data_IF_401575799477
#
_entry.id   IF_401575799477
#
_cell.length_a   1.000
_cell.length_b   1.000
_cell.length_c   1.000
_cell.angle_alpha   90.00
_cell.angle_beta   90.00
_cell.angle_gamma   90.00
#
_symmetry.space_group_name_H-M   'P 1'
#
loop_
_entity.id
_entity.type
_entity.pdbx_description
1 polymer ?
#
# COMPACT_ATOMS: atom_id res chain seq x y z
N UNK A 1 23.51 4.40 -35.66
CA UNK A 1 22.22 4.19 -34.81
C UNK A 1 22.40 4.66 -34.13
N UNK A 2 20.72 5.55 -33.21
CA UNK A 2 20.60 5.62 -32.01
C UNK A 2 20.98 4.57 -31.10
N UNK A 3 21.33 4.63 -30.00
CA UNK A 3 21.11 3.61 -28.70
C UNK A 3 19.49 3.26 -28.38
N UNK A 4 19.33 2.39 -28.82
CA UNK A 4 17.29 2.25 -28.22
C UNK A 4 17.33 2.05 -26.42
N UNK A 5 16.93 2.86 -26.28
CA UNK A 5 16.94 3.11 -24.47
C UNK A 5 16.90 1.10 -23.59
N UNK A 6 17.83 1.04 -22.93
CA UNK A 6 18.14 -0.52 -22.53
C UNK A 6 16.36 -0.80 -21.81
N UNK A 7 15.61 -1.89 -22.72
CA UNK A 7 14.72 -2.42 -21.93
C UNK A 7 15.06 -2.58 -20.13
N UNK A 8 13.84 -2.03 -19.79
CA UNK A 8 13.58 -2.35 -18.17
C UNK A 8 13.29 -3.65 -18.39
N UNK A 9 14.28 -4.41 -18.00
CA UNK A 9 14.11 -5.95 -17.54
C UNK A 9 12.78 -6.36 -16.61
N UNK A 10 12.05 -6.65 -16.85
CA UNK A 10 10.82 -7.29 -15.86
C UNK A 10 11.17 -8.47 -15.80
N UNK A 11 12.12 -8.81 -15.94
CA UNK A 11 12.69 -10.53 -14.97
C UNK A 11 12.89 -10.64 -13.68
N UNK A 12 11.85 -11.73 -13.09
CA UNK A 12 11.83 -12.06 -11.56
C UNK A 12 13.36 -11.54 -10.99
N UNK A 13 13.58 -10.47 -9.76
CA UNK A 13 14.59 -9.82 -9.10
C UNK A 13 15.25 -10.89 -7.91
N UNK A 14 16.12 -10.44 -8.06
CA UNK A 14 16.72 -11.07 -6.45
C UNK A 14 16.00 -10.41 -5.19
N UNK A 15 15.92 -11.45 -3.73
CA UNK A 15 15.61 -10.89 -2.72
C UNK A 15 16.55 -9.36 -2.42
N UNK A 16 17.75 -9.17 -2.38
CA UNK A 16 18.81 -8.81 -2.59
C UNK A 16 19.01 -7.43 -3.47
N UNK A 17 18.32 -7.60 -4.45
CA UNK A 17 17.87 -6.34 -5.73
C UNK A 17 16.94 -5.85 -4.98
N UNK A 18 15.35 -6.18 -4.90
CA UNK A 18 14.55 -5.97 -4.02
C UNK A 18 14.76 -5.04 -2.65
N UNK A 19 15.44 -5.15 -1.56
CA UNK A 19 16.37 -4.45 -0.80
C UNK A 19 16.74 -3.43 -0.94
N UNK A 20 17.54 -3.41 -2.45
CA UNK A 20 18.40 -2.64 -2.54
C UNK A 20 17.62 -1.03 -2.98
N UNK A 21 16.40 -1.83 -3.90
CA UNK A 21 15.33 -0.35 -4.61
C UNK A 21 14.90 0.45 -3.36
N UNK A 22 14.33 -0.59 -2.22
CA UNK A 22 13.30 -0.21 -1.01
C UNK A 22 14.14 0.33 -0.28
N UNK A 23 15.69 0.50 -0.38
CA UNK A 23 16.52 1.36 0.66
C UNK A 23 16.81 2.11 -0.31
N UNK A 24 16.98 2.55 -1.38
CA UNK A 24 17.28 3.57 -2.35
C UNK A 24 16.12 4.93 -2.20
N UNK A 25 14.50 4.37 -2.48
CA UNK A 25 13.10 5.19 -2.19
C UNK A 25 13.47 5.84 -0.93
N UNK A 26 13.58 4.87 0.29
CA UNK A 26 13.68 5.25 1.78
C UNK A 26 14.46 6.47 2.11
N UNK A 27 15.90 6.22 1.25
CA UNK A 27 16.80 7.65 1.35
C UNK A 27 16.76 8.79 0.73
N UNK A 28 15.40 9.04 0.04
CA UNK A 28 15.06 10.33 -1.02
C UNK A 28 14.87 11.21 0.10
N UNK A 29 15.90 12.35 0.44
CA UNK A 29 15.45 13.75 0.90
C UNK A 29 14.06 14.67 0.12
N UNK A 30 12.98 13.91 1.08
CA UNK A 30 12.35 14.30 0.62
C UNK A 30 11.57 16.30 1.83
N UNK A 31 12.30 16.56 2.80
CA UNK A 31 11.95 17.15 3.71
C UNK A 31 12.32 18.75 3.46
N UNK A 32 12.27 18.96 2.24
CA UNK A 32 12.41 20.32 1.48
C UNK A 32 11.34 20.40 0.44
N UNK A 33 10.64 19.47 -0.14
CA UNK A 33 9.74 19.69 -0.65
C UNK A 33 8.30 20.49 -0.09
N UNK A 34 7.46 21.05 -0.68
CA UNK A 34 6.70 21.64 -0.29
C UNK A 34 5.83 21.39 -1.25
N UNK A 35 4.56 21.13 -0.59
CA UNK A 35 3.04 20.09 -1.04
C UNK A 35 1.90 20.56 -0.75
N UNK A 36 0.69 19.89 -1.35
CA UNK A 36 -0.49 20.15 -0.97
C UNK A 36 -0.74 18.98 0.26
N UNK A 37 -2.03 18.90 0.91
CA UNK A 37 -1.85 17.98 1.98
C UNK A 37 -2.35 16.54 0.98
N UNK A 38 -2.86 16.89 0.05
CA UNK A 38 -2.67 15.52 -0.96
C UNK A 38 -1.25 14.68 -1.02
N UNK A 39 -0.23 15.70 -1.92
CA UNK A 39 1.20 15.31 -2.07
C UNK A 39 1.71 15.35 -0.83
N UNK A 40 1.31 15.50 0.33
CA UNK A 40 2.08 15.00 1.53
C UNK A 40 1.57 13.57 2.01
N UNK A 41 0.51 13.30 1.50
CA UNK A 41 -0.49 12.02 2.11
C UNK A 41 0.35 10.86 0.66
N UNK A 42 0.60 11.43 -0.47
CA UNK A 42 0.99 10.73 -1.42
C UNK A 42 2.72 9.86 -1.12
N UNK A 43 3.16 11.03 -0.76
CA UNK A 43 5.07 11.01 -0.24
C UNK A 43 5.25 9.86 1.00
N UNK A 44 3.91 10.06 1.69
CA UNK A 44 4.22 9.10 2.70
C UNK A 44 3.01 7.52 2.84
N UNK A 45 2.86 7.80 1.39
CA UNK A 45 1.88 6.15 1.48
C UNK A 45 3.24 4.94 0.54
N UNK A 46 3.99 6.10 -0.42
CA UNK A 46 5.35 6.05 -1.18
C UNK A 46 6.18 5.67 -0.03
N UNK A 47 6.44 6.17 1.08
CA UNK A 47 7.68 5.91 2.33
C UNK A 47 7.27 4.41 2.96
N UNK A 48 5.81 4.23 3.08
CA UNK A 48 4.70 3.43 3.83
C UNK A 48 5.27 2.24 2.83
N UNK A 49 5.04 2.04 1.68
CA UNK A 49 4.79 1.00 0.87
C UNK A 49 6.48 0.25 0.78
N UNK A 50 7.82 1.27 0.59
CA UNK A 50 8.67 0.78 0.51
C UNK A 50 9.50 0.07 1.80
N UNK A 51 9.03 0.55 2.82
CA UNK A 51 9.40 0.31 4.00
C UNK A 51 9.03 -1.73 4.27
N UNK A 52 7.50 -1.77 3.92
CA UNK A 52 7.22 -3.01 3.39
C UNK A 52 7.66 -3.90 2.54
N UNK A 53 7.65 -3.08 1.28
CA UNK A 53 9.17 -3.49 0.23
C UNK A 53 10.13 -4.47 0.90
N UNK A 54 10.75 -3.75 1.83
CA UNK A 54 11.78 -4.06 2.47
C UNK A 54 12.06 -5.22 3.31
N UNK A 55 10.93 -4.93 3.91
CA UNK A 55 10.61 -6.20 4.98
C UNK A 55 10.18 -7.33 4.47
N UNK A 56 9.83 -7.65 3.51
CA UNK A 56 9.32 -8.64 2.01
C UNK A 56 11.38 -9.09 1.94
N UNK A 57 11.48 -8.60 0.93
CA UNK A 57 13.17 -8.57 0.47
C UNK A 57 14.11 -9.34 1.42
N UNK A 58 13.79 -8.65 2.92
CA UNK A 58 14.42 -9.02 4.25
C UNK A 58 14.36 -10.68 4.50
N UNK A 59 12.98 -10.68 4.82
CA UNK A 59 12.16 -11.85 4.93
C UNK A 59 12.39 -13.23 4.38
N UNK A 60 12.13 -12.65 3.11
CA UNK A 60 12.34 -13.57 1.99
C UNK A 60 14.16 -13.97 1.74
N UNK A 61 14.82 -13.46 1.53
CA UNK A 61 16.29 -13.25 1.79
C UNK A 61 16.86 -14.03 3.12
N UNK A 62 16.17 -14.36 3.80
CA UNK A 62 16.29 -14.59 5.15
C UNK A 62 15.64 -16.34 5.04
N UNK A 63 14.51 -16.65 3.85
CA UNK A 63 14.12 -17.97 4.01
C UNK A 63 12.79 -18.32 4.02
N UNK A 64 11.97 -16.84 4.90
CA UNK A 64 10.50 -16.83 5.98
C UNK A 64 9.51 -16.28 5.07
N UNK A 65 9.70 -17.16 3.93
CA UNK A 65 8.22 -16.89 2.79
C UNK A 65 7.12 -16.94 3.25
N UNK A 66 7.15 -17.70 4.10
CA UNK A 66 5.61 -17.65 4.79
C UNK A 66 4.96 -16.19 5.59
N UNK A 67 6.11 -15.13 6.32
CA UNK A 67 5.87 -14.13 6.65
C UNK A 67 5.32 -13.01 5.93
N UNK A 68 5.64 -12.87 4.44
CA UNK A 68 5.89 -11.92 4.01
C UNK A 68 4.16 -11.44 3.52
N UNK A 69 3.44 -12.31 3.65
CA UNK A 69 2.02 -12.09 3.31
C UNK A 69 1.39 -10.49 3.95
N UNK A 70 1.79 -10.36 5.01
CA UNK A 70 0.60 -9.23 6.08
C UNK A 70 1.62 -8.34 5.08
N UNK A 71 2.71 -8.26 4.94
CA UNK A 71 3.73 -7.15 4.27
C UNK A 71 3.50 -6.91 2.76
N UNK A 72 3.13 -7.51 1.83
CA UNK A 72 2.88 -8.10 0.41
C UNK A 72 1.45 -7.20 0.55
N UNK A 73 0.54 -7.96 1.08
CA UNK A 73 -0.59 -7.00 0.73
C UNK A 73 -0.72 -6.16 1.50
N UNK A 74 -0.13 -5.21 2.63
CA UNK A 74 0.19 -3.88 2.91
C UNK A 74 0.57 -2.75 1.63
N UNK A 75 1.44 -3.41 1.18
CA UNK A 75 2.42 -3.04 -0.17
C UNK A 75 0.79 -2.73 -1.60
N UNK A 76 0.36 -3.86 -1.63
CA UNK A 76 -0.53 -4.32 -3.20
C UNK A 76 -1.83 -3.18 -2.67
N UNK A 77 -2.47 -3.06 -1.52
CA UNK A 77 -2.55 -2.15 -0.72
C UNK A 77 -2.77 -0.61 -1.05
N UNK A 78 -1.50 -0.22 -0.97
CA UNK A 78 -1.05 1.12 -1.18
C UNK A 78 -1.18 1.41 -2.60
N UNK A 79 -0.31 0.66 -3.25
CA UNK A 79 -0.49 -0.13 -4.60
C UNK A 79 -1.75 0.86 -5.15
N UNK A 80 -3.58 -0.22 -5.12
CA UNK A 80 -4.39 -0.03 -5.00
C UNK A 80 -5.16 1.28 -5.15
N UNK A 81 -4.78 1.88 -3.36
CA UNK A 81 -5.04 2.79 -3.52
C UNK A 81 -4.73 4.43 -4.07
N UNK A 82 -3.24 4.51 -4.30
CA UNK A 82 -2.59 5.40 -5.81
C UNK A 82 -3.31 5.44 -7.06
N UNK A 83 -3.39 4.15 -7.27
CA UNK A 83 -3.93 3.95 -8.68
C UNK A 83 -5.30 4.90 -8.68
N UNK A 84 -5.99 4.65 -8.31
CA UNK A 84 -7.38 4.92 -7.81
C UNK A 84 -7.61 6.53 -7.52
N UNK A 85 -6.78 6.69 -6.47
CA UNK A 85 -6.73 8.51 -5.97
C UNK A 85 -5.63 8.76 -7.71
N UNK A 86 -5.05 8.37 -8.19
CA UNK A 86 -4.76 9.11 -9.07
C UNK A 86 -5.99 9.40 -10.63
N UNK A 87 -6.85 8.18 -10.80
CA UNK A 87 -8.45 8.39 -11.69
C UNK A 87 -9.31 9.27 -10.68
N UNK A 88 -9.09 9.72 -9.77
CA UNK A 88 -10.08 10.59 -9.84
C UNK A 88 -9.95 12.50 -9.78
N UNK A 89 -10.69 13.15 -10.02
CA UNK A 89 -10.91 14.10 -10.37
C UNK A 89 -10.68 15.22 -9.06
N UNK A 90 -11.41 14.76 -8.12
CA UNK A 90 -10.93 15.75 -6.87
C UNK A 90 -10.31 14.64 -5.80
N UNK A 91 -8.64 14.45 -6.17
CA UNK A 91 -7.99 13.83 -4.71
C UNK A 91 -8.86 14.01 -3.17
N UNK A 92 -8.46 15.33 -2.99
CA UNK A 92 -8.52 15.45 -1.82
C UNK A 92 -10.04 15.09 -1.25
N UNK A 93 -10.88 15.14 -1.70
CA UNK A 93 -11.96 14.51 -1.36
C UNK A 93 -12.58 13.01 -1.42
N UNK A 94 -11.67 12.26 -2.26
CA UNK A 94 -11.37 11.02 -2.06
C UNK A 94 -10.65 10.95 -0.51
N UNK A 95 -9.35 11.71 -0.37
CA UNK A 95 -8.21 10.88 0.92
C UNK A 95 -9.21 11.55 2.20
N UNK A 96 -10.23 12.28 2.04
CA UNK A 96 -11.65 12.81 3.05
C UNK A 96 -11.94 11.65 3.53
N UNK A 97 -12.42 10.77 2.11
CA UNK A 97 -13.32 9.51 2.64
C UNK A 97 -12.57 8.43 2.84
N UNK A 98 -11.22 8.41 2.83
CA UNK A 98 -10.36 7.55 3.07
C UNK A 98 -10.31 7.68 4.63
N UNK A 99 -9.76 9.06 5.06
CA UNK A 99 -9.52 9.14 6.17
C UNK A 99 -10.49 9.11 7.38
N UNK A 100 -11.44 9.47 6.92
CA UNK A 100 -12.82 9.51 7.53
C UNK A 100 -13.81 8.17 7.93
N UNK A 101 -12.63 6.80 7.72
CA UNK A 101 -12.99 5.21 7.71
C UNK A 101 -12.30 5.09 8.93
N UNK A 102 -10.44 5.19 8.28
CA UNK A 102 -9.78 5.23 9.68
C UNK A 102 -10.07 5.94 10.95
N UNK A 103 -10.31 7.40 11.03
CA UNK A 103 -11.07 7.62 11.93
C UNK A 103 -11.75 7.14 12.86
N UNK A 104 -13.07 6.55 12.20
CA UNK A 104 -14.36 6.03 12.63
C UNK A 104 -13.17 4.80 13.17
N UNK A 105 -12.69 3.69 12.27
CA UNK A 105 -11.85 2.82 13.11
C UNK A 105 -11.41 2.82 14.85
N UNK A 106 -10.50 3.91 14.77
CA UNK A 106 -9.86 4.47 15.69
C UNK A 106 -10.63 4.88 16.82
N UNK A 107 -11.59 5.97 16.93
CA UNK A 107 -12.22 6.15 17.81
C UNK A 107 -13.71 4.78 17.99
N UNK A 108 -13.07 3.86 17.68
CA UNK A 108 -14.03 2.51 18.21
C UNK A 108 -13.69 2.12 19.11
N UNK A 109 -12.14 1.87 19.36
CA UNK A 109 -11.17 1.41 20.22
C UNK A 109 -11.83 1.73 21.63
N UNK A 110 -11.51 3.24 21.84
CA UNK A 110 -11.98 3.37 23.34
C UNK A 110 -13.32 3.11 23.63
N UNK A 111 -14.40 3.21 22.68
CA UNK A 111 -15.85 2.74 22.71
C UNK A 111 -15.81 1.05 23.31
N UNK A 112 -14.97 0.75 22.60
CA UNK A 112 -14.84 -1.54 22.58
C UNK A 112 -14.42 -1.10 23.88
N UNK A 113 -13.06 -0.59 24.41
CA UNK A 113 -12.54 -1.18 25.65
C UNK A 113 -13.47 -0.48 26.77
N UNK A 114 -14.24 0.57 27.22
CA UNK A 114 -15.56 1.00 27.87
C UNK A 114 -16.61 -0.20 27.85
N UNK A 115 -16.63 -0.66 26.68
CA UNK A 115 -17.86 -2.02 26.66
C UNK A 115 -17.17 -3.05 27.57
N UNK A 116 -16.10 -3.22 27.13
CA UNK A 116 -15.19 -4.28 28.39
C UNK A 116 -14.85 -4.10 29.19
N UNK A 117 -15.56 -2.54 30.15
CA UNK A 117 -15.21 -2.39 31.65
C UNK A 117 -13.89 -2.07 31.65
N UNK A 118 -13.06 -2.05 30.35
CA UNK A 118 -11.28 -2.27 31.09
C UNK A 118 -11.07 -0.48 30.63
N UNK A 119 -10.24 0.15 31.59
CA UNK A 119 -9.95 1.10 31.90
C UNK A 119 -9.35 2.00 30.49
N UNK A 120 -9.71 3.03 30.13
CA UNK A 120 -9.03 3.94 29.07
C UNK A 120 -7.91 4.80 29.86
N UNK A 121 -6.77 4.50 29.11
CA UNK A 121 -5.90 5.38 29.37
C UNK A 121 -4.90 6.07 28.24
N UNK A 122 -5.46 7.06 28.07
CA UNK A 122 -5.41 7.85 26.72
C UNK A 122 -3.62 8.85 27.32
N UNK A 123 -2.50 8.29 26.86
CA UNK A 123 -1.96 8.69 27.58
C UNK A 123 -1.18 9.73 26.33
N UNK A 124 -1.39 9.91 25.17
CA UNK A 124 -0.85 10.83 24.16
C UNK A 124 -1.97 10.59 22.92
N UNK A 125 -2.81 11.80 22.99
CA UNK A 125 -3.44 11.75 21.52
C UNK A 125 -2.54 12.37 20.17
N UNK A 126 -1.83 11.38 19.00
CA UNK A 126 -1.14 11.91 17.90
C UNK A 126 -2.05 13.05 17.68
N UNK A 127 -1.04 13.67 17.06
CA UNK A 127 -1.80 14.90 16.24
C UNK A 127 -2.55 14.39 15.10
N UNK A 128 -4.09 15.06 15.30
CA UNK A 128 -5.65 14.36 14.59
C UNK A 128 -4.46 14.76 13.12
N UNK A 129 -5.38 14.08 12.26
CA UNK A 129 -5.06 14.26 10.82
C UNK A 129 -6.00 15.59 10.69
N UNK A 130 -5.96 16.98 10.51
CA UNK A 130 -7.21 18.03 10.28
C UNK A 130 -7.72 17.61 9.21
N UNK A 131 -8.81 16.71 9.27
CA UNK A 131 -9.57 16.48 7.44
C UNK A 131 -10.00 17.92 7.28
N UNK A 132 -10.45 18.79 7.90
CA UNK A 132 -11.21 19.72 7.01
C UNK A 132 -10.23 20.29 5.97
N UNK A 133 -9.09 19.88 6.35
CA UNK A 133 -7.66 20.68 5.14
C UNK A 133 -8.06 19.96 3.69
N UNK A 134 -8.57 18.75 3.63
CA UNK A 134 -9.08 17.76 2.69
C UNK A 134 -10.76 18.27 2.29
N UNK A 135 -11.77 18.90 2.80
CA UNK A 135 -13.00 19.66 2.57
C UNK A 135 -13.74 18.94 2.61
N UNK A 136 -15.38 18.79 2.08
CA UNK A 136 -16.20 17.90 2.79
C UNK A 136 -16.46 16.78 2.02
N UNK A 137 -16.78 15.91 3.04
CA UNK A 137 -16.72 14.18 2.95
C UNK A 137 -17.89 14.14 1.58
N UNK A 138 -17.83 13.12 0.63
CA UNK A 138 -18.36 12.76 -0.38
C UNK A 138 -18.80 11.78 0.01
N UNK A 139 -20.54 11.04 0.32
CA UNK A 139 -20.61 10.21 0.84
C UNK A 139 -20.63 9.12 -0.69
N UNK A 140 -20.00 8.84 -1.66
CA UNK A 140 -20.08 7.97 -2.63
C UNK A 140 -18.56 7.62 -2.40
N UNK A 141 -18.11 8.25 -2.73
CA UNK A 141 -16.13 8.32 -2.02
C UNK A 141 -15.96 7.98 -1.13
N UNK A 142 -16.87 7.87 -0.01
CA UNK A 142 -16.68 7.06 1.41
C UNK A 142 -17.02 5.85 1.14
N UNK A 143 -18.00 5.52 -0.06
CA UNK A 143 -18.71 3.83 -0.05
C UNK A 143 -17.50 3.11 -0.73
N UNK A 144 -16.48 4.04 -1.86
CA UNK A 144 -15.54 3.35 -2.44
C UNK A 144 -14.35 3.29 -1.53
N UNK A 145 -13.80 4.07 -1.19
CA UNK A 145 -12.86 4.16 -0.05
C UNK A 145 -12.46 2.88 1.08
N UNK A 146 -14.05 2.42 1.44
CA UNK A 146 -13.99 1.24 2.19
C UNK A 146 -14.14 -0.21 2.10
N UNK A 147 -13.73 -0.17 0.98
CA UNK A 147 -12.97 -1.73 0.79
C UNK A 147 -12.38 -1.46 -0.34
N UNK A 148 -11.19 -2.30 -0.57
CA UNK A 148 -10.41 -2.89 -1.59
C UNK A 148 -11.14 -3.31 -2.77
N UNK A 149 -11.84 -3.94 -2.68
CA UNK A 149 -12.63 -4.38 -4.00
C UNK A 149 -13.55 -3.32 -4.59
N UNK A 150 -14.22 -2.74 -3.68
CA UNK A 150 -14.90 -1.33 -4.40
C UNK A 150 -14.04 0.05 -5.21
N UNK A 151 -13.14 0.06 -4.61
CA UNK A 151 -11.86 0.97 -4.95
C UNK A 151 -11.76 0.05 -6.57
N UNK A 152 -10.89 -1.16 -6.15
CA UNK A 152 -11.00 -1.77 -7.76
C UNK A 152 -11.67 -1.82 -8.62
N UNK A 153 -12.91 -2.10 -8.46
CA UNK A 153 -14.09 -2.04 -9.60
C UNK A 153 -14.13 -0.17 -10.30
N UNK A 154 -13.98 0.55 -9.18
CA UNK A 154 -13.61 1.83 -10.08
C UNK A 154 -12.21 2.48 -10.37
N UNK A 155 -11.61 1.28 -10.68
CA UNK A 155 -9.84 1.85 -11.26
C UNK A 155 -9.53 0.89 -12.65
N UNK A 156 -9.64 1.34 -13.28
CA UNK A 156 -9.03 0.64 -14.61
C UNK A 156 -7.38 0.75 -14.72
N UNK A 157 -7.66 -1.48 -15.29
CA UNK A 157 -6.05 -2.04 -15.21
C UNK A 157 -5.56 -2.19 -13.55
N UNK A 158 -6.75 -2.31 -12.60
CA UNK A 158 -6.43 -2.95 -10.85
C UNK A 158 -6.51 -4.15 -10.73
N UNK A 159 -7.13 -5.04 -11.88
CA UNK A 159 -7.48 -6.12 -11.56
C UNK A 159 -6.66 -7.00 -11.06
N UNK A 160 -5.16 -7.16 -11.95
CA UNK A 160 -3.85 -7.93 -11.43
C UNK A 160 -3.15 -6.86 -9.73
N UNK A 161 -3.52 -6.24 -9.71
CA UNK A 161 -2.95 -5.74 -8.08
C UNK A 161 -4.15 -6.60 -7.26
N UNK A 162 -5.19 -6.36 -7.68
CA UNK A 162 -6.74 -7.19 -6.68
C UNK A 162 -6.63 -8.44 -6.42
N UNK A 163 -6.32 -9.59 -7.50
CA UNK A 163 -5.97 -10.29 -7.13
C UNK A 163 -5.06 -11.09 -6.58
N UNK A 164 -3.67 -10.00 -6.69
CA UNK A 164 -2.55 -10.45 -5.92
C UNK A 164 -2.91 -9.80 -4.39
N UNK A 165 -3.44 -9.18 -3.94
CA UNK A 165 -3.86 -8.36 -2.60
C UNK A 165 -5.15 -9.51 -2.28
N UNK A 166 -5.92 -9.62 -2.84
CA UNK A 166 -6.88 -10.89 -2.33
C UNK A 166 -6.04 -12.31 -1.97
N UNK A 167 -4.80 -12.59 -2.82
CA UNK A 167 -4.29 -13.76 -2.25
C UNK A 167 -3.50 -13.95 -1.57
N UNK A 168 -2.92 -12.72 -0.83
CA UNK A 168 -1.86 -11.94 0.03
C UNK A 168 -2.82 -12.26 0.89
N UNK A 169 -4.37 -11.67 1.43
CA UNK A 169 -5.16 -11.57 2.21
C UNK A 169 -5.49 -13.03 3.16
N UNK A 170 -5.38 -14.28 2.32
CA UNK A 170 -5.46 -15.48 2.52
C UNK A 170 -4.10 -16.03 3.35
N UNK A 171 -3.15 -15.33 3.49
CA UNK A 171 -2.27 -16.10 4.11
C UNK A 171 -1.46 -14.44 5.15
N UNK A 172 -2.32 -13.39 5.60
CA UNK A 172 -2.02 -12.23 6.06
C UNK A 172 -2.28 -12.88 7.63
N UNK A 173 -3.07 -13.59 7.81
CA UNK A 173 -3.37 -14.73 9.59
C UNK A 173 -2.75 -15.75 9.20
N UNK A 174 -1.01 -15.61 9.38
CA UNK A 174 -0.58 -17.27 9.43
C UNK A 174 -1.61 -18.18 10.46
N UNK A 175 -2.11 -18.10 10.95
CA UNK A 175 -3.47 -18.87 11.73
C UNK A 175 -4.26 -19.34 11.19
N UNK A 176 -4.86 -18.72 10.02
CA UNK A 176 -6.08 -19.68 9.00
C UNK A 176 -5.30 -20.52 8.19
N UNK A 177 -4.33 -20.20 7.48
CA UNK A 177 -3.64 -21.53 6.80
C UNK A 177 -3.02 -22.60 7.76
N UNK A 178 -2.26 -22.32 8.86
CA UNK A 178 -2.27 -23.23 10.12
C UNK A 178 -3.45 -23.48 10.36
N UNK A 179 -4.55 -23.16 10.99
CA UNK A 179 -5.62 -23.71 11.47
C UNK A 179 -6.41 -24.90 10.37
N UNK A 180 -6.11 -24.61 8.84
CA UNK A 180 -6.39 -25.59 7.47
C UNK A 180 -5.79 -26.66 7.70
N UNK A 181 -4.89 -26.23 7.71
CA UNK A 181 -3.52 -27.41 7.83
C UNK A 181 -3.58 -28.65 8.89
N UNK A 182 -4.81 -27.71 9.71
CA UNK A 182 -4.49 -28.80 11.29
C UNK A 182 -6.47 -29.07 11.34
N UNK A 183 -7.19 -28.51 10.44
CA UNK A 183 -8.49 -28.81 10.86
C UNK A 183 -9.07 -29.62 9.91
N UNK A 184 -10.21 -30.59 10.43
CA UNK A 184 -10.95 -31.25 9.35
C UNK A 184 -11.09 -30.82 7.78
N UNK A 185 -10.96 -31.47 6.64
CA UNK A 185 -10.80 -31.09 5.64
C UNK A 185 -12.06 -30.68 5.47
N UNK A 186 -13.38 -31.31 6.07
CA UNK A 186 -15.14 -30.88 6.19
C UNK A 186 -15.33 -29.72 6.95
N UNK A 187 -14.54 -29.07 7.45
CA UNK A 187 -14.91 -27.92 8.29
C UNK A 187 -15.20 -26.77 7.19
N UNK A 188 -14.55 -26.23 6.18
CA UNK A 188 -14.59 -24.90 5.75
C UNK A 188 -14.84 -25.02 4.47
N UNK A 189 -15.50 -25.95 4.11
CA UNK A 189 -16.19 -25.70 2.57
C UNK A 189 -15.29 -26.14 1.34
N UNK A 190 -15.45 -25.64 0.44
CA UNK A 190 -14.70 -25.29 -1.45
C UNK A 190 -13.60 -24.04 -1.26
N UNK A 191 -12.62 -24.30 0.21
CA UNK A 191 -11.67 -23.19 -0.13
C UNK A 191 -11.10 -23.04 -1.36
N UNK A 192 -11.13 -21.70 -2.08
CA UNK A 192 -10.48 -21.14 -3.19
C UNK A 192 -8.98 -20.78 -3.34
N UNK A 193 -8.44 -20.60 -1.80
CA UNK A 193 -7.53 -20.32 -1.50
C UNK A 193 -6.17 -21.21 -1.85
N UNK A 194 -5.16 -20.45 -2.04
CA UNK A 194 -4.34 -21.47 -2.66
C UNK A 194 -3.02 -22.15 -1.77
N UNK A 195 -2.97 -23.27 -1.82
CA UNK A 195 -1.98 -24.44 -1.40
C UNK A 195 -0.68 -23.60 -0.42
N UNK A 196 -0.07 -22.81 -1.18
CA UNK A 196 1.25 -22.62 -0.24
C UNK A 196 1.29 -20.80 -0.64
N UNK A 197 1.53 -20.31 0.20
CA UNK A 197 2.29 -18.49 0.41
C UNK A 197 2.96 -18.69 -0.81
N UNK A 198 2.41 -17.29 -1.70
CA UNK A 198 3.38 -17.17 -3.37
C UNK A 198 4.16 -15.83 -2.33
N UNK A 199 5.55 -16.49 -3.32
CA UNK A 199 6.68 -15.42 -3.20
C UNK A 199 6.12 -14.24 -4.42
N UNK A 200 6.07 -13.21 -3.23
CA UNK A 200 5.97 -11.82 -4.50
C UNK A 200 7.14 -11.32 -4.75
N UNK A 201 8.20 -11.51 -3.83
CA UNK A 201 9.64 -10.71 -3.91
C UNK A 201 9.86 -9.98 -5.50
N UNK A 202 9.69 -11.79 -6.37
CA UNK A 202 9.91 -11.28 -7.60
C UNK A 202 9.57 -9.81 -8.04
N UNK A 203 8.50 -9.69 -8.12
CA UNK A 203 7.48 -8.57 -8.58
C UNK A 203 7.28 -7.37 -7.76
N UNK A 204 8.18 -7.33 -7.00
CA UNK A 204 7.88 -6.28 -6.22
C UNK A 204 8.57 -4.98 -6.60
N UNK A 205 9.73 -5.31 -7.49
CA UNK A 205 10.11 -4.33 -8.21
C UNK A 205 9.52 -3.37 -9.06
N UNK A 206 8.28 -4.28 -10.10
CA UNK A 206 7.87 -3.85 -11.07
C UNK A 206 7.07 -2.88 -10.22
N UNK A 207 5.97 -3.44 -9.03
CA UNK A 207 5.09 -2.74 -8.05
C UNK A 207 6.01 -1.64 -7.42
N UNK A 208 7.33 -1.84 -6.98
CA UNK A 208 7.49 -0.17 -6.69
C UNK A 208 7.72 0.61 -7.77
N UNK A 209 7.93 0.19 -8.92
CA UNK A 209 7.89 1.82 -10.20
C UNK A 209 6.94 1.40 -9.89
N UNK A 210 5.50 0.75 -10.27
CA UNK A 210 4.12 1.16 -10.41
C UNK A 210 3.86 2.22 -9.54
N UNK A 211 4.57 2.32 -8.18
CA UNK A 211 3.60 3.56 -6.70
C UNK A 211 4.68 4.55 -7.39
N UNK A 212 5.66 4.51 -7.55
CA UNK A 212 6.18 5.44 -7.81
C UNK A 212 6.13 6.58 -9.25
N UNK A 213 5.64 6.12 -9.72
CA UNK A 213 5.51 6.50 -11.67
C UNK A 213 4.20 6.81 -11.07
N UNK A 214 2.75 6.59 -10.66
CA UNK A 214 1.70 6.73 -10.11
C UNK A 214 1.75 7.80 -9.21
N UNK A 215 2.53 7.66 -8.60
CA UNK A 215 2.56 8.98 -7.12
C UNK A 215 3.64 10.17 -7.95
N UNK A 216 4.31 9.93 -8.60
CA UNK A 216 4.94 11.03 -9.60
C UNK A 216 4.10 11.92 -10.24
N UNK A 217 3.08 11.25 -10.93
CA UNK A 217 1.98 12.37 -12.37
C UNK A 217 1.07 12.56 -11.38
N UNK A 218 0.68 12.25 -9.75
CA UNK A 218 -0.10 12.90 -8.76
C UNK A 218 0.44 14.19 -8.29
N UNK A 219 1.88 13.60 -7.76
CA UNK A 219 3.13 15.18 -7.61
C UNK A 219 3.30 16.35 -8.31
N UNK A 220 3.17 16.13 -9.65
CA UNK A 220 3.55 16.76 -10.50
C UNK A 220 2.01 17.43 -10.66
N UNK A 221 0.64 17.18 -10.80
CA UNK A 221 -0.68 17.60 -11.11
C UNK A 221 -0.78 17.95 -9.33
N UNK A 222 -0.51 18.14 -8.32
CA UNK A 222 -0.06 19.06 -7.03
C UNK A 222 0.66 20.24 -7.35
N UNK A 223 1.43 20.27 -8.35
CA UNK A 223 2.07 21.72 -8.23
C UNK A 223 3.67 21.35 -8.45
N UNK A 224 4.01 20.23 -8.53
CA UNK A 224 6.27 20.01 -8.09
C UNK A 224 6.50 19.87 -9.43
N UNK A 225 7.40 20.04 -9.51
CA UNK A 225 8.30 20.52 -10.70
C UNK A 225 8.85 18.86 -11.20
N UNK A 226 9.21 18.28 -12.43
CA UNK A 226 9.43 17.12 -12.62
C UNK A 226 10.08 16.45 -11.82
N UNK A 227 11.36 16.99 -11.40
CA UNK A 227 12.14 16.76 -10.79
C UNK A 227 12.30 15.87 -9.39
N UNK A 228 11.23 16.98 -8.46
CA UNK A 228 10.87 16.61 -7.54
C UNK A 228 9.66 15.44 -7.15
N UNK A 229 8.75 15.59 -7.93
CA UNK A 229 7.96 14.58 -8.19
C UNK A 229 8.30 12.87 -8.78
N UNK A 230 9.59 13.29 -9.37
CA UNK A 230 9.90 11.68 -9.99
C UNK A 230 11.08 11.32 -8.92
N UNK A 231 11.36 12.44 -8.06
CA UNK A 231 12.42 11.80 -6.90
C UNK A 231 12.78 10.26 -6.78
N UNK A 232 11.49 9.84 -5.90
CA UNK A 232 11.23 8.27 -5.74
C UNK A 232 11.41 7.11 -6.94
N UNK A 233 10.82 7.85 -8.42
CA UNK A 233 11.12 6.74 -9.24
C UNK A 233 12.57 6.82 -10.02
N UNK A 234 13.00 7.87 -10.03
CA UNK A 234 14.45 7.92 -9.57
C UNK A 234 15.12 7.21 -9.00
N UNK A 235 15.18 7.09 -7.71
CA UNK A 235 16.04 6.35 -7.27
C UNK A 235 15.53 4.53 -7.45
N UNK A 236 14.18 4.36 -7.04
CA UNK A 236 14.16 3.28 -7.63
C UNK A 236 14.38 2.90 -8.88
N UNK A 237 14.58 3.26 -10.26
CA UNK A 237 15.48 3.22 -11.24
C UNK A 237 16.57 2.98 -11.25
N UNK A 238 17.41 3.43 -10.55
CA UNK A 238 18.74 3.84 -10.37
C UNK A 238 19.48 2.91 -9.39
N UNK A 239 18.60 2.02 -8.68
CA UNK A 239 18.99 1.14 -7.26
C UNK A 239 19.94 -0.49 -7.93
#
# INVERSE_FOLDING_TARGET
MPKKPDEISIDPVSPEYVVTVARAVLAVDHQHIRTSPVGHTVIGWVLAAHDQILAVGEMTRDGRKSATAPNTRAVLEVALRLIWLHSLDDRAAGLRAQFDGEASHANKHPENLQKMGLPITVIETPPKIDLDQFGTLDPTLKSAARSILNLSEQTDDAGGFYDMWWTSTQFSHATKALADAYAPRDAFGTITAPKDPRDWSPHLNAISMVICAVAGQILMEEGLTPDDARIFFTASATA
#
